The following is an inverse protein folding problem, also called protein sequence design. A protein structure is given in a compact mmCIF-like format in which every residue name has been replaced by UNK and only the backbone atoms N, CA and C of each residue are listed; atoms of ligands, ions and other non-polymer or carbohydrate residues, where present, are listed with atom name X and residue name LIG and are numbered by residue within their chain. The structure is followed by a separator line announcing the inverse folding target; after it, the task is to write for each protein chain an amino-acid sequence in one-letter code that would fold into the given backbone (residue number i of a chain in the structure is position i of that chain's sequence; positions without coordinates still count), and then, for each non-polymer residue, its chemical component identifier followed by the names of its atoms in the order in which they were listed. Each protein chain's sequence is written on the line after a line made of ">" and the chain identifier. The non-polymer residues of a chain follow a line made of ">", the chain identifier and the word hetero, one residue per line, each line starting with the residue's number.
data_IF_269184470790
#
_entry.id   IF_269184470790
#
_cell.length_a   1.000
_cell.length_b   1.000
_cell.length_c   1.000
_cell.angle_alpha   90.00
_cell.angle_beta   90.00
_cell.angle_gamma   90.00
#
_symmetry.space_group_name_H-M   'P 1'
#
loop_
_entity.id
_entity.type
_entity.pdbx_description
1 polymer ?
#
# COMPACT_ATOMS: atom_id res chain seq x y z
N UNK A 1 -12.44 24.39 -5.97
CA UNK A 1 -12.69 23.01 -4.81
C UNK A 1 -11.94 21.96 -5.64
N UNK A 2 -12.04 20.63 -4.81
CA UNK A 2 -11.07 19.73 -5.29
C UNK A 2 -12.79 18.73 -5.67
N UNK A 3 -12.39 18.58 -6.62
CA UNK A 3 -13.27 17.20 -6.89
C UNK A 3 -12.37 15.65 -7.01
N UNK A 4 -11.22 15.67 -6.30
CA UNK A 4 -10.39 14.94 -5.72
C UNK A 4 -10.73 14.07 -4.70
N UNK A 5 -11.85 14.72 -3.81
CA UNK A 5 -11.80 13.66 -2.70
C UNK A 5 -13.38 12.42 -3.12
N UNK A 6 -13.00 12.48 -3.90
CA UNK A 6 -13.76 11.06 -4.13
C UNK A 6 -13.74 9.84 -3.41
N UNK A 7 -12.69 9.66 -2.55
CA UNK A 7 -12.15 8.96 -1.45
C UNK A 7 -11.52 9.42 -0.51
N UNK A 8 -12.69 9.65 1.07
CA UNK A 8 -12.33 10.69 1.45
C UNK A 8 -10.80 10.19 2.59
N UNK A 9 -11.06 8.39 2.83
CA UNK A 9 -9.94 7.78 3.17
C UNK A 9 -8.51 7.96 2.63
N UNK A 10 -8.15 8.49 1.54
CA UNK A 10 -6.94 8.32 0.67
C UNK A 10 -6.19 9.46 1.81
N UNK A 11 -6.63 9.99 2.16
CA UNK A 11 -5.48 11.01 2.87
C UNK A 11 -4.86 9.76 4.30
N UNK A 12 -5.90 9.01 4.96
CA UNK A 12 -5.27 7.75 6.08
C UNK A 12 -4.51 6.87 5.63
N UNK A 13 -4.88 6.62 4.37
CA UNK A 13 -4.01 5.63 3.28
C UNK A 13 -2.64 6.52 3.73
N UNK A 14 -2.15 7.76 3.02
CA UNK A 14 -0.80 8.52 2.71
C UNK A 14 -0.60 8.70 4.51
N UNK A 15 -1.13 8.65 5.18
CA UNK A 15 -0.53 8.70 6.99
C UNK A 15 -0.02 7.37 7.22
N UNK A 16 -0.46 6.57 6.45
CA UNK A 16 -0.10 4.79 6.89
C UNK A 16 1.40 5.05 6.07
N UNK A 17 0.89 5.14 5.10
CA UNK A 17 2.13 4.59 3.96
C UNK A 17 3.96 5.59 4.86
N UNK A 18 3.17 6.98 5.54
CA UNK A 18 4.54 7.90 6.09
C UNK A 18 5.18 7.07 7.63
N UNK A 19 4.05 6.70 8.27
CA UNK A 19 4.35 5.93 9.59
C UNK A 19 5.35 4.33 9.28
N UNK A 20 5.15 4.03 7.88
CA UNK A 20 5.11 2.73 7.35
C UNK A 20 6.85 3.17 7.40
N UNK A 21 7.29 4.22 6.39
CA UNK A 21 8.55 4.88 6.10
C UNK A 21 9.47 4.71 7.52
N UNK A 22 8.37 5.39 8.73
CA UNK A 22 9.49 5.84 10.05
C UNK A 22 9.63 4.80 10.83
N UNK A 23 8.51 3.72 10.32
CA UNK A 23 9.30 2.01 10.65
C UNK A 23 10.77 1.66 10.11
N UNK A 24 10.98 1.94 9.20
CA UNK A 24 12.02 1.58 8.46
C UNK A 24 11.36 0.91 7.04
N UNK A 25 10.46 0.62 6.88
CA UNK A 25 10.14 0.29 5.32
C UNK A 25 9.95 1.32 4.35
N UNK A 26 10.30 0.34 3.07
CA UNK A 26 10.52 1.69 2.03
C UNK A 26 8.77 1.37 1.31
N UNK A 27 8.15 2.41 1.39
CA UNK A 27 6.68 2.42 1.56
C UNK A 27 6.62 3.57 0.53
N UNK A 28 6.14 3.01 -0.65
CA UNK A 28 5.78 4.29 -2.03
C UNK A 28 4.23 3.38 -2.71
N UNK A 29 3.40 4.82 -3.31
CA UNK A 29 2.46 4.84 -3.96
C UNK A 29 2.98 5.03 -5.51
N UNK A 30 1.97 4.33 -5.87
CA UNK A 30 1.96 4.88 -7.71
C UNK A 30 3.34 4.34 -8.44
N UNK A 31 4.15 3.42 -7.87
CA UNK A 31 5.35 3.12 -8.07
C UNK A 31 5.75 1.93 -9.20
N UNK A 32 6.08 2.38 -9.83
CA UNK A 32 7.04 1.75 -11.24
C UNK A 32 5.33 1.67 -12.04
N UNK A 33 5.52 0.87 -12.93
CA UNK A 33 4.78 0.40 -13.79
C UNK A 33 4.10 -0.86 -13.81
N UNK A 34 4.68 -2.22 -12.99
CA UNK A 34 3.79 -3.27 -12.66
C UNK A 34 4.78 -3.89 -11.63
N UNK A 35 4.47 -4.82 -11.02
CA UNK A 35 4.89 -5.42 -9.85
C UNK A 35 6.28 -6.36 -9.92
N UNK A 36 6.13 -6.92 -11.27
CA UNK A 36 7.85 -7.31 -11.72
C UNK A 36 9.11 -6.06 -11.40
N UNK A 37 8.61 -5.10 -12.04
CA UNK A 37 9.12 -3.78 -12.65
C UNK A 37 9.77 -3.45 -11.10
N UNK A 38 8.94 -2.98 -10.33
CA UNK A 38 8.83 -2.56 -8.83
C UNK A 38 9.65 -3.49 -8.29
N UNK A 39 9.59 -4.53 -7.65
CA UNK A 39 10.32 -4.87 -7.26
C UNK A 39 11.60 -5.23 -7.31
N UNK A 40 12.21 -5.10 -8.46
CA UNK A 40 13.63 -4.46 -8.99
C UNK A 40 13.82 -3.50 -8.44
N UNK A 41 13.01 -2.51 -8.40
CA UNK A 41 13.24 -0.95 -7.99
C UNK A 41 13.46 -1.02 -6.40
N UNK A 42 12.95 -1.93 -5.86
CA UNK A 42 13.12 -1.78 -4.54
C UNK A 42 14.48 -2.24 -3.44
N UNK A 43 15.19 -0.31 -3.04
CA UNK A 43 16.25 -0.50 -2.42
C UNK A 43 16.50 -1.40 -1.44
N UNK A 44 17.66 -1.80 -1.52
CA UNK A 44 18.65 -3.01 -1.23
C UNK A 44 17.87 -4.53 -1.41
N UNK A 45 17.57 -5.21 -0.22
CA UNK A 45 16.97 -6.60 -0.75
C UNK A 45 15.45 -6.74 -0.68
N UNK A 46 14.77 -5.16 -0.04
CA UNK A 46 13.54 -5.81 -0.47
C UNK A 46 13.08 -6.53 1.05
N UNK A 47 13.85 -6.48 2.04
CA UNK A 47 13.29 -6.80 3.38
C UNK A 47 11.94 -6.64 3.83
N UNK A 48 12.01 -4.82 3.58
CA UNK A 48 10.92 -4.47 4.47
C UNK A 48 10.40 -3.29 3.13
N UNK A 49 9.91 -3.82 2.75
CA UNK A 49 8.50 -2.72 1.71
C UNK A 49 7.09 -2.94 1.71
N UNK A 50 6.38 -2.01 1.70
CA UNK A 50 5.52 -1.66 0.96
C UNK A 50 4.58 -1.06 0.07
N UNK A 51 4.04 -1.23 -1.48
CA UNK A 51 4.04 -0.21 -2.32
C UNK A 51 2.75 -1.10 -2.97
N UNK A 52 2.03 -0.02 -4.07
CA UNK A 52 1.36 -0.34 -5.09
C UNK A 52 1.78 0.19 -5.97
N UNK A 53 1.64 -0.85 -7.40
CA UNK A 53 2.35 -0.26 -9.20
C UNK A 53 1.04 0.69 -9.47
N UNK A 54 1.38 1.24 -10.62
CA UNK A 54 0.73 2.12 -11.13
C UNK A 54 -0.52 1.57 -11.82
N UNK A 55 -0.17 0.29 -12.50
CA UNK A 55 -1.83 -0.57 -12.40
C UNK A 55 -2.87 -0.35 -10.88
N UNK A 56 -2.29 -0.96 -9.99
CA UNK A 56 -3.36 -0.70 -8.49
C UNK A 56 -3.33 0.70 -8.59
N UNK A 57 -2.68 2.03 -8.66
CA UNK A 57 -3.19 3.24 -8.63
C UNK A 57 -4.05 3.28 -9.00
N UNK A 58 -4.46 2.77 -10.34
CA UNK A 58 -5.58 3.09 -11.67
C UNK A 58 -6.94 2.25 -10.63
N UNK A 59 -6.65 1.00 -10.38
CA UNK A 59 -7.88 0.99 -9.71
C UNK A 59 -8.27 1.42 -8.80
N UNK A 60 -6.99 1.86 -7.39
CA UNK A 60 -7.67 2.96 -6.51
C UNK A 60 -8.32 3.79 -6.68
N UNK A 61 -7.90 4.65 -7.82
CA UNK A 61 -8.71 5.93 -8.35
C UNK A 61 -9.99 5.44 -8.63
N UNK A 62 -10.46 4.23 -9.29
CA UNK A 62 -11.33 3.80 -9.95
C UNK A 62 -12.20 3.09 -8.78
N UNK A 63 -11.78 2.60 -8.18
CA UNK A 63 -13.00 1.47 -7.21
C UNK A 63 -12.39 2.32 -5.76
N UNK A 64 -11.48 2.13 -5.17
CA UNK A 64 -11.39 2.91 -3.99
C UNK A 64 -10.91 1.63 -3.37
N UNK A 65 -10.12 0.41 -3.75
CA UNK A 65 -9.52 -0.77 -3.59
C UNK A 65 -8.49 -1.04 -4.41
N UNK A 66 -7.24 -1.50 -3.91
CA UNK A 66 -6.17 -1.99 -4.16
C UNK A 66 -5.34 -3.19 -3.92
N UNK A 67 -4.95 -3.90 -4.01
CA UNK A 67 -3.63 -4.66 -3.62
C UNK A 67 -2.45 -4.21 -3.21
N UNK A 68 -1.91 -4.24 -2.14
CA UNK A 68 -0.46 -3.85 -1.95
C UNK A 68 0.84 -4.67 -1.75
N UNK A 69 1.54 -4.92 -2.76
CA UNK A 69 2.99 -5.89 -2.42
C UNK A 69 3.80 -5.39 -1.45
N UNK A 70 4.02 -6.21 -0.52
CA UNK A 70 4.75 -6.46 0.60
C UNK A 70 5.53 -7.13 1.12
N UNK A 71 6.50 -7.03 1.59
CA UNK A 71 8.13 -8.03 2.50
C UNK A 71 8.15 -7.60 3.65
N UNK A 72 8.67 -7.74 4.71
CA UNK A 72 8.93 -7.48 6.22
C UNK A 72 7.89 -8.69 6.76
N UNK A 73 7.37 -7.48 8.07
CA UNK A 73 6.38 -8.02 9.48
C UNK A 73 5.02 -7.69 8.78
N UNK A 74 4.08 -9.02 8.41
CA UNK A 74 2.93 -8.92 8.03
C UNK A 74 2.34 -8.41 9.59
N UNK A 75 2.23 -8.87 10.66
CA UNK A 75 1.06 -8.24 11.89
C UNK A 75 1.75 -6.62 11.69
N UNK A 76 3.31 -5.96 12.20
CA UNK A 76 3.18 -4.87 11.58
C UNK A 76 2.47 -4.08 10.51
N UNK A 77 2.64 -4.55 9.76
CA UNK A 77 1.75 -3.63 8.10
C UNK A 77 0.32 -3.44 8.76
N UNK A 78 -0.40 -4.41 9.02
CA UNK A 78 -1.36 -5.04 8.86
C UNK A 78 -2.12 -4.16 10.41
N UNK A 79 -1.28 -4.15 11.33
CA UNK A 79 -1.72 -3.15 12.69
C UNK A 79 -1.28 -1.98 11.82
N UNK A 80 -1.24 -1.44 11.16
CA UNK A 80 -0.71 0.03 10.83
C UNK A 80 -2.05 0.47 9.70
N UNK A 81 -1.73 -0.36 8.86
CA UNK A 81 -3.23 -0.41 7.97
C UNK A 81 -4.55 -0.31 8.96
N UNK A 82 -4.90 -1.21 9.97
CA UNK A 82 -6.01 -1.06 10.68
C UNK A 82 -5.84 0.38 11.06
N UNK A 83 -4.95 0.52 12.05
CA UNK A 83 -4.91 1.69 12.80
C UNK A 83 -5.66 2.97 11.83
N UNK A 84 -5.03 3.03 10.81
CA UNK A 84 -5.54 4.20 9.82
C UNK A 84 -7.11 4.01 9.12
N UNK A 85 -7.76 2.98 9.31
CA UNK A 85 -8.96 2.48 8.63
C UNK A 85 -8.99 2.07 7.36
N UNK A 86 -8.22 1.65 6.81
CA UNK A 86 -7.78 1.10 5.55
C UNK A 86 -7.94 0.11 5.37
N UNK A 87 -7.30 -1.18 6.26
CA UNK A 87 -7.43 -2.10 5.72
C UNK A 87 -8.23 -3.52 5.44
N UNK A 88 -8.48 -4.07 4.55
CA UNK A 88 -9.57 -4.61 4.01
C UNK A 88 -9.59 -6.19 4.23
N UNK A 89 -8.33 -6.77 3.99
CA UNK A 89 -8.43 -7.98 3.92
C UNK A 89 -6.64 -8.63 4.24
N UNK A 90 -6.02 -9.24 5.52
CA UNK A 90 -4.74 -9.80 4.91
C UNK A 90 -4.55 -10.69 4.76
N UNK A 91 -3.35 -10.33 4.14
CA UNK A 91 -3.07 -11.96 3.27
C UNK A 91 -2.88 -13.30 3.91
N UNK A 92 -3.17 -14.79 3.45
CA UNK A 92 -3.45 -15.82 4.01
C UNK A 92 -1.41 -15.90 4.23
N UNK A 93 -0.98 -15.73 3.30
CA UNK A 93 0.44 -16.00 2.97
C UNK A 93 1.22 -15.49 2.78
N UNK A 94 2.74 -15.35 2.73
CA UNK A 94 3.50 -14.09 2.27
C UNK A 94 3.53 -14.13 1.01
N UNK A 95 3.06 -15.07 0.12
CA UNK A 95 2.61 -14.37 -1.42
C UNK A 95 2.09 -13.83 -1.35
N UNK A 96 0.53 -13.99 -1.03
CA UNK A 96 -0.65 -12.97 -1.27
C UNK A 96 -0.63 -11.34 -0.44
N UNK A 97 -0.94 -10.57 -1.04
CA UNK A 97 -0.88 -9.14 -0.88
C UNK A 97 -1.77 -8.53 0.08
N UNK A 98 -1.77 -7.66 0.63
CA UNK A 98 -2.89 -6.77 1.27
C UNK A 98 -4.16 -6.35 0.69
N UNK A 99 -5.43 -6.49 0.95
CA UNK A 99 -6.51 -5.67 0.20
C UNK A 99 -6.64 -4.27 0.90
N UNK A 100 -6.22 -3.15 0.40
CA UNK A 100 -7.00 -1.93 1.06
C UNK A 100 -8.18 -1.20 0.61
N UNK A 101 -8.58 -0.52 1.25
CA UNK A 101 -9.85 0.30 1.14
C UNK A 101 -9.85 1.75 1.04
N UNK A 102 -10.10 3.14 0.81
CA UNK A 102 -10.18 3.81 1.06
C UNK A 102 -11.63 4.72 0.88
N UNK A 103 -12.52 3.39 0.51
CA UNK A 103 -13.67 3.65 0.46
C UNK A 103 -14.59 4.60 1.68
#
# INVERSE_FOLDING_TARGET
>A
MSICQKFPKKKNLNAAFRLLRRRGYFAAQNFCCCQSCAWEEVPGNGDKAVFYHKQSAARLAESGECYLSWSGNKDEIAAILMTFGVLKEIPATENKCFLISIR
#
